data_IF_330453524388
#
_entry.id   IF_330453524388
#
_cell.length_a   1.000
_cell.length_b   1.000
_cell.length_c   1.000
_cell.angle_alpha   90.00
_cell.angle_beta   90.00
_cell.angle_gamma   90.00
#
_symmetry.space_group_name_H-M   'P 1'
#
loop_
_entity.id
_entity.type
_entity.pdbx_description
1 polymer ?
#
# COMPACT_ATOMS: atom_id res chain seq x y z
N UNK A 1 -13.72 14.14 6.31
CA UNK A 1 -12.88 15.28 6.04
C UNK A 1 -11.47 15.02 6.96
N UNK A 2 -11.38 15.30 8.09
CA UNK A 2 -10.43 15.11 8.88
C UNK A 2 -8.93 13.82 8.78
N UNK A 3 -10.13 13.15 8.58
CA UNK A 3 -8.93 12.06 8.76
C UNK A 3 -8.25 11.62 7.04
N UNK A 4 -8.76 12.08 5.76
CA UNK A 4 -8.02 11.85 4.55
C UNK A 4 -6.85 13.10 5.16
N UNK A 5 -6.89 14.30 5.54
CA UNK A 5 -5.88 15.30 5.27
C UNK A 5 -4.92 14.99 6.20
N UNK A 6 -5.01 14.17 7.05
CA UNK A 6 -4.06 13.65 8.73
C UNK A 6 -3.27 12.42 7.49
N UNK A 7 -3.84 11.43 6.65
CA UNK A 7 -3.01 10.56 6.37
C UNK A 7 -2.46 11.43 4.90
N UNK A 8 -2.72 12.38 4.23
CA UNK A 8 -1.93 12.76 3.87
C UNK A 8 -0.65 13.61 4.02
N UNK A 9 -0.95 14.78 4.84
CA UNK A 9 0.28 15.24 5.75
C UNK A 9 1.20 13.87 6.16
N UNK A 10 0.66 12.90 6.84
CA UNK A 10 1.84 11.17 7.03
C UNK A 10 2.46 11.28 6.22
N UNK A 11 1.77 11.31 4.60
CA UNK A 11 2.27 10.66 3.24
C UNK A 11 3.74 11.62 2.78
N UNK A 12 3.20 13.33 3.26
CA UNK A 12 4.11 13.81 2.95
C UNK A 12 5.48 14.37 4.02
N UNK A 13 5.36 14.02 4.90
CA UNK A 13 6.25 13.89 6.20
C UNK A 13 7.21 12.76 5.91
N UNK A 14 6.86 11.77 5.48
CA UNK A 14 7.85 10.37 4.79
C UNK A 14 7.69 9.90 3.67
N UNK A 15 8.95 9.43 3.71
CA UNK A 15 9.04 8.66 2.15
C UNK A 15 8.28 7.65 2.08
N UNK A 16 7.11 7.45 0.77
CA UNK A 16 6.88 6.13 0.51
C UNK A 16 7.84 4.75 0.14
N UNK A 17 7.17 4.01 0.14
CA UNK A 17 8.08 2.60 -0.20
C UNK A 17 7.64 1.66 -0.72
N UNK A 18 8.26 0.69 -1.86
CA UNK A 18 6.98 -0.83 -2.28
C UNK A 18 6.95 -1.64 -1.64
N UNK A 19 5.61 -1.94 -1.79
CA UNK A 19 5.43 -3.34 -0.91
C UNK A 19 5.59 -4.13 -1.70
N UNK A 20 6.54 -5.07 -1.67
CA UNK A 20 6.40 -6.60 -2.25
C UNK A 20 5.60 -7.86 -1.55
N UNK A 21 5.01 -8.36 -2.33
CA UNK A 21 4.46 -9.81 -2.08
C UNK A 21 4.66 -10.52 -0.23
N UNK A 22 6.23 -10.39 -0.41
CA UNK A 22 7.29 -11.38 0.14
C UNK A 22 6.61 -10.79 1.77
N UNK A 23 7.01 -9.13 1.40
CA UNK A 23 7.18 -8.51 2.98
C UNK A 23 5.59 -8.03 3.52
N UNK A 24 4.11 -8.81 2.48
CA UNK A 24 3.25 -7.81 2.95
C UNK A 24 2.34 -8.43 4.93
N UNK A 25 2.56 -9.72 5.08
CA UNK A 25 2.24 -10.24 5.95
C UNK A 25 3.41 -9.11 7.10
N UNK A 26 4.38 -9.24 6.93
CA UNK A 26 5.38 -8.40 7.92
C UNK A 26 4.57 -6.84 7.96
N UNK A 27 4.11 -5.88 7.11
CA UNK A 27 3.96 -4.90 6.94
C UNK A 27 2.56 -4.80 7.76
N UNK A 28 1.89 -5.64 7.41
CA UNK A 28 0.75 -5.84 8.24
C UNK A 28 0.82 -6.35 9.91
N UNK A 29 1.80 -6.78 10.16
CA UNK A 29 1.71 -7.01 11.52
C UNK A 29 2.64 -6.14 11.99
N UNK A 30 3.77 -5.20 11.54
CA UNK A 30 4.80 -4.24 12.00
C UNK A 30 4.63 -2.51 11.87
N UNK A 31 3.01 -2.50 11.08
CA UNK A 31 2.69 -1.48 10.31
C UNK A 31 4.24 -0.36 10.47
N UNK A 32 5.05 -0.35 9.64
CA UNK A 32 6.24 0.74 9.44
C UNK A 32 6.02 2.08 9.36
N UNK A 33 6.37 3.05 10.12
CA UNK A 33 6.66 4.50 9.51
C UNK A 33 7.04 4.83 8.48
N UNK A 34 5.71 5.07 7.11
CA UNK A 34 6.44 5.19 5.59
C UNK A 34 5.50 6.19 5.45
N UNK A 35 5.53 7.12 4.19
CA UNK A 35 3.76 8.37 4.06
C UNK A 35 3.32 7.23 3.67
N UNK A 36 3.52 6.64 2.43
CA UNK A 36 2.87 6.07 1.63
C UNK A 36 3.22 4.33 1.36
N UNK A 37 2.39 3.61 0.68
CA UNK A 37 3.07 2.19 0.17
C UNK A 37 2.59 2.15 -1.64
N UNK A 38 3.56 1.52 -1.84
CA UNK A 38 3.44 1.91 -3.79
C UNK A 38 3.29 0.19 -3.69
N UNK A 39 2.64 0.07 -4.50
CA UNK A 39 2.12 -1.57 -5.17
C UNK A 39 1.94 -1.94 -6.35
N UNK A 40 1.69 -2.83 -6.94
CA UNK A 40 2.28 -3.34 -8.43
C UNK A 40 -0.02 -4.35 -8.69
N UNK A 41 -0.65 -3.67 -9.42
CA UNK A 41 -1.71 -4.20 -8.95
C UNK A 41 -1.85 -5.62 -9.76
N UNK A 42 -0.98 -5.51 -10.36
CA UNK A 42 -0.89 -7.50 -11.36
C UNK A 42 -0.60 -8.54 -10.08
N UNK A 43 -0.26 -8.10 -9.28
CA UNK A 43 0.14 -8.90 -7.61
C UNK A 43 -1.10 -9.33 -6.77
N UNK A 44 -2.05 -8.66 -7.44
CA UNK A 44 -3.54 -8.43 -6.30
C UNK A 44 -4.84 -9.39 -7.15
N UNK A 45 -4.61 -9.13 -8.73
CA UNK A 45 -5.85 -9.58 -9.46
C UNK A 45 -6.45 -10.96 -9.40
N UNK A 46 -5.23 -11.74 -8.99
CA UNK A 46 -5.83 -13.51 -8.65
C UNK A 46 -5.38 -14.00 -7.33
N UNK A 47 -4.95 -13.45 -6.49
CA UNK A 47 -4.59 -13.45 -5.64
C UNK A 47 -5.11 -13.03 -4.26
N UNK A 48 -6.49 -13.25 -3.98
CA UNK A 48 -7.28 -13.08 -3.06
C UNK A 48 -6.79 -13.10 -1.28
N UNK A 49 -5.87 -13.82 -0.83
CA UNK A 49 -5.19 -13.73 0.26
C UNK A 49 -4.42 -12.73 0.43
N UNK A 50 -3.49 -11.78 -0.35
CA UNK A 50 -3.00 -10.82 -1.19
C UNK A 50 -3.86 -9.24 -0.83
N UNK A 51 -4.89 -9.91 -1.59
CA UNK A 51 -6.29 -8.35 -1.90
C UNK A 51 -6.75 -8.13 -0.35
N UNK A 52 -6.78 -9.10 0.27
CA UNK A 52 -7.26 -8.66 2.27
C UNK A 52 -6.18 -7.95 2.75
N UNK A 53 -5.13 -8.11 2.45
CA UNK A 53 -3.82 -7.54 3.36
C UNK A 53 -4.01 -6.21 2.64
N UNK A 54 -3.84 -5.83 1.59
CA UNK A 54 -3.54 -4.63 0.70
C UNK A 54 -5.44 -3.90 1.39
N UNK A 55 -6.07 -4.76 1.45
CA UNK A 55 -8.00 -3.69 1.81
C UNK A 55 -6.77 -3.69 3.38
N UNK A 56 -6.66 -4.45 4.38
CA UNK A 56 -6.15 -4.10 5.44
C UNK A 56 -5.28 -2.84 5.61
N UNK A 57 -4.08 -2.68 4.90
CA UNK A 57 -3.69 -1.63 5.10
C UNK A 57 -3.63 -0.34 4.28
N UNK A 58 -4.81 -0.34 3.34
CA UNK A 58 -5.37 0.94 2.35
C UNK A 58 -6.31 1.66 3.24
N UNK A 59 -6.71 1.08 4.53
CA UNK A 59 -7.15 1.82 6.07
C UNK A 59 -6.31 2.64 6.54
N UNK A 60 -5.07 2.46 6.60
CA UNK A 60 -3.67 3.21 7.38
C UNK A 60 -2.86 3.79 6.41
N UNK A 61 -2.82 3.34 5.46
CA UNK A 61 -1.80 3.93 4.41
C UNK A 61 -2.10 4.21 3.09
N UNK A 62 -2.08 5.62 2.30
CA UNK A 62 -2.42 5.98 1.17
C UNK A 62 -1.53 4.85 0.52
N UNK A 63 -2.34 4.18 -0.90
CA UNK A 63 -1.57 3.19 -1.50
C UNK A 63 -1.40 4.12 -3.39
N UNK A 64 -0.08 4.30 -3.54
CA UNK A 64 0.13 4.56 -5.10
C UNK A 64 0.19 2.99 -6.09
N UNK A 65 -0.52 3.44 -6.51
CA UNK A 65 -0.74 1.66 -7.73
C UNK A 65 0.16 2.21 -9.06
N UNK A 66 1.23 1.15 -9.05
CA UNK A 66 2.32 1.70 -10.42
C UNK A 66 2.01 0.53 -11.02
N UNK A 67 1.43 0.71 -12.17
CA UNK A 67 1.14 -0.47 -13.59
C UNK A 67 2.62 -0.87 -14.08
N UNK A 68 3.05 -2.21 -14.60
CA UNK A 68 4.25 -2.30 -15.29
C UNK A 68 3.73 -3.25 -16.54
N UNK A 69 2.00 -3.50 -16.73
CA UNK A 69 2.10 -4.57 -17.97
C UNK A 69 0.16 -3.83 -19.22
N UNK A 70 0.41 -2.65 -18.20
CA UNK A 70 -1.64 -2.43 -18.90
C UNK A 70 -1.15 -2.39 -20.72
N UNK A 71 -0.25 -2.66 -21.30
CA UNK A 71 -0.13 -2.08 -22.59
C UNK A 71 0.69 -3.89 -23.33
N UNK A 72 0.08 -4.88 -23.81
CA UNK A 72 0.69 -5.81 -24.57
C UNK A 72 -0.20 -5.79 -26.04
#
# INVERSE_FOLDING_TARGET
MAIAMKSIQHALDHAGIGLRLPHIAEVVATRPRTGFLEVHPENFLANPHAAEFLIELSRQYPISVHTVGISI
#
